data_IF_320622710232
#
_entry.id   IF_320622710232
#
_cell.length_a   1.000
_cell.length_b   1.000
_cell.length_c   1.000
_cell.angle_alpha   90.00
_cell.angle_beta   90.00
_cell.angle_gamma   90.00
#
_symmetry.space_group_name_H-M   'P 1'
#
loop_
_entity.id
_entity.type
_entity.pdbx_description
1 polymer ?
#
# COMPACT_ATOMS: atom_id res chain seq x y z
N UNK A 1 16.43 20.42 -14.48
CA UNK A 1 16.44 19.60 -14.52
C UNK A 1 15.42 19.01 -13.95
N UNK A 2 15.06 18.80 -14.13
CA UNK A 2 14.21 18.08 -13.74
C UNK A 2 14.16 18.71 -12.49
N UNK A 3 14.66 18.38 -12.24
CA UNK A 3 14.48 18.61 -11.19
C UNK A 3 14.80 17.58 -10.59
N UNK A 4 15.66 17.59 -9.38
CA UNK A 4 15.75 16.96 -8.50
C UNK A 4 14.78 16.00 -7.99
N UNK A 5 13.85 16.96 -7.66
CA UNK A 5 12.34 16.10 -7.33
C UNK A 5 11.67 15.46 -8.17
N UNK A 6 12.01 16.00 -9.84
CA UNK A 6 11.49 15.06 -10.78
C UNK A 6 12.34 13.68 -10.08
N UNK A 7 13.79 13.76 -10.21
CA UNK A 7 14.78 12.32 -10.10
C UNK A 7 13.93 11.48 -8.65
N UNK A 8 13.79 12.45 -7.95
CA UNK A 8 13.14 11.45 -6.46
C UNK A 8 12.21 10.91 -7.10
N UNK A 9 10.76 11.44 -7.32
CA UNK A 9 9.55 10.91 -7.52
C UNK A 9 9.79 9.79 -9.17
N UNK A 10 10.84 9.99 -9.48
CA UNK A 10 11.00 8.55 -10.71
C UNK A 10 12.08 7.33 -9.71
N UNK A 11 12.55 7.92 -8.91
CA UNK A 11 13.50 6.76 -7.88
C UNK A 11 12.61 6.29 -6.73
N UNK A 12 11.06 6.32 -6.54
CA UNK A 12 10.50 5.84 -6.06
C UNK A 12 8.96 5.25 -6.82
N UNK A 13 9.04 5.36 -8.03
CA UNK A 13 7.64 5.53 -8.87
C UNK A 13 8.42 3.64 -9.56
N UNK A 14 7.58 2.90 -9.25
CA UNK A 14 7.52 1.29 -9.42
C UNK A 14 6.01 1.20 -10.29
N UNK A 15 6.48 0.13 -11.40
CA UNK A 15 5.28 -0.24 -11.59
C UNK A 15 3.90 -1.18 -10.84
N UNK A 16 2.64 -0.56 -10.71
CA UNK A 16 1.62 -1.35 -9.68
C UNK A 16 1.58 -1.00 -8.22
N UNK A 17 2.59 0.15 -7.91
CA UNK A 17 2.71 0.57 -6.39
C UNK A 17 1.77 2.50 -6.99
N UNK A 18 1.37 2.18 -5.74
CA UNK A 18 1.03 3.66 -5.46
C UNK A 18 1.72 4.34 -4.71
N UNK A 19 2.25 5.62 -4.45
CA UNK A 19 3.22 5.94 -4.08
C UNK A 19 2.98 7.40 -3.31
N UNK A 20 3.17 7.84 -2.37
CA UNK A 20 2.58 9.13 -1.47
C UNK A 20 3.80 9.81 -0.49
N UNK A 21 4.23 10.75 -0.51
CA UNK A 21 4.96 10.78 0.68
C UNK A 21 4.54 11.72 1.73
N UNK A 22 4.80 11.57 3.01
CA UNK A 22 4.58 11.81 4.15
C UNK A 22 5.43 12.55 4.98
N UNK A 23 4.64 13.78 5.34
CA UNK A 23 5.62 14.69 6.22
C UNK A 23 6.24 14.06 7.87
N UNK A 24 5.19 12.78 7.82
CA UNK A 24 5.58 12.13 9.23
C UNK A 24 6.49 11.31 9.31
N UNK A 25 7.03 10.80 10.64
CA UNK A 25 7.65 10.11 10.89
C UNK A 25 7.36 8.53 10.04
N UNK A 26 8.27 7.85 9.97
CA UNK A 26 7.65 6.45 9.40
C UNK A 26 6.82 5.49 10.38
N UNK A 27 6.98 5.52 11.54
CA UNK A 27 6.29 5.30 12.46
C UNK A 27 4.68 5.82 12.83
N UNK A 28 5.06 7.34 12.64
CA UNK A 28 3.59 7.49 12.63
C UNK A 28 2.79 7.12 11.66
N UNK A 29 3.40 7.65 10.39
CA UNK A 29 3.03 7.46 9.12
C UNK A 29 1.78 5.86 9.33
N UNK A 30 2.70 4.97 9.58
CA UNK A 30 2.27 3.68 10.16
C UNK A 30 1.06 3.48 10.58
N UNK A 31 1.09 4.19 11.52
CA UNK A 31 0.07 4.12 13.08
C UNK A 31 -1.14 4.94 12.33
N UNK A 32 -1.00 5.89 11.39
CA UNK A 32 -2.23 6.79 10.56
C UNK A 32 -2.90 5.47 10.01
N UNK A 33 -1.88 4.90 9.36
CA UNK A 33 -2.24 4.55 8.10
C UNK A 33 -3.17 3.18 8.44
N UNK A 34 -2.42 2.80 9.85
CA UNK A 34 -3.57 1.49 10.52
C UNK A 34 -4.57 2.03 11.16
N UNK A 35 -4.60 3.35 11.45
CA UNK A 35 -5.75 3.88 11.66
C UNK A 35 -6.94 4.14 10.57
N UNK A 36 -6.59 4.45 9.53
CA UNK A 36 -7.17 5.07 8.32
C UNK A 36 -7.93 3.55 7.81
N UNK A 37 -7.04 2.60 7.58
CA UNK A 37 -7.59 1.32 7.04
C UNK A 37 -8.62 0.51 8.21
N UNK A 38 -8.48 0.60 9.45
CA UNK A 38 -9.53 0.19 10.36
C UNK A 38 -10.91 1.17 10.28
N UNK A 39 -10.78 2.22 9.70
CA UNK A 39 -11.83 3.56 9.98
C UNK A 39 -12.76 2.91 8.61
N UNK A 40 -12.34 2.66 7.98
CA UNK A 40 -12.74 1.48 6.49
C UNK A 40 -13.44 0.35 6.93
N UNK A 41 -13.12 0.08 7.76
CA UNK A 41 -13.67 -1.45 8.04
C UNK A 41 -12.46 -2.44 7.54
N UNK A 42 -11.24 -2.19 7.35
CA UNK A 42 -10.48 -3.59 7.42
C UNK A 42 -9.31 -3.52 8.70
N UNK A 43 -9.14 -4.82 8.78
CA UNK A 43 -8.43 -5.19 9.90
C UNK A 43 -6.99 -5.46 9.19
N UNK A 44 -6.22 -4.65 10.44
CA UNK A 44 -4.94 -5.22 10.12
C UNK A 44 -4.21 -6.41 10.90
N UNK A 45 -4.08 -7.26 10.08
CA UNK A 45 -3.44 -8.97 10.48
C UNK A 45 -2.14 -8.92 11.06
N UNK A 46 -1.21 -7.78 10.41
CA UNK A 46 0.08 -8.59 10.61
C UNK A 46 1.11 -7.07 10.66
N UNK A 47 1.88 -7.21 11.50
CA UNK A 47 2.86 -5.76 11.50
C UNK A 47 4.02 -6.18 11.60
N UNK A 48 4.84 -5.71 10.01
CA UNK A 48 6.53 -6.17 9.96
C UNK A 48 6.94 -5.30 10.04
N UNK A 49 8.33 -5.48 11.08
CA UNK A 49 9.00 -4.34 10.73
C UNK A 49 10.34 -4.94 10.09
N UNK A 50 10.73 -4.30 9.57
CA UNK A 50 12.02 -5.17 8.24
C UNK A 50 13.84 -4.54 9.08
N UNK A 51 13.55 -3.53 9.85
CA UNK A 51 14.43 -2.92 10.38
C UNK A 51 14.63 -3.66 11.53
N UNK A 52 14.06 -3.78 12.70
CA UNK A 52 13.58 -4.68 13.86
C UNK A 52 14.36 -6.12 13.15
N UNK A 53 14.15 -6.61 12.29
CA UNK A 53 14.91 -7.86 11.76
C UNK A 53 15.65 -7.84 11.54
N UNK A 54 16.23 -7.05 10.78
CA UNK A 54 17.49 -6.89 10.15
C UNK A 54 18.73 -6.58 11.31
N UNK A 55 17.97 -5.98 12.90
CA UNK A 55 19.02 -5.78 13.98
C UNK A 55 19.20 -6.74 14.52
N UNK A 56 18.54 -7.43 14.44
CA UNK A 56 17.94 -9.14 14.90
C UNK A 56 19.46 -10.23 14.47
N UNK A 57 19.63 -9.90 13.22
CA UNK A 57 20.64 -10.78 12.61
C UNK A 57 22.07 -9.87 12.32
N UNK A 58 21.98 -8.58 13.34
CA UNK A 58 23.58 -7.91 13.07
C UNK A 58 23.69 -7.09 11.96
N UNK A 59 22.59 -6.57 11.97
CA UNK A 59 22.22 -5.94 10.59
C UNK A 59 22.07 -4.40 10.57
N UNK A 60 22.14 -3.88 9.83
CA UNK A 60 21.30 -2.40 9.84
C UNK A 60 20.38 -1.76 8.59
N UNK A 61 19.06 -1.39 9.11
CA UNK A 61 18.01 -1.08 7.85
C UNK A 61 17.52 -0.08 8.01
N UNK A 62 17.58 1.09 7.24
CA UNK A 62 16.38 2.01 7.55
C UNK A 62 15.33 1.84 8.03
N UNK A 63 13.88 2.69 8.77
CA UNK A 63 13.04 2.08 9.06
C UNK A 63 12.27 1.42 8.17
N UNK A 64 11.72 0.51 8.12
CA UNK A 64 11.00 -0.32 6.71
C UNK A 64 10.11 -1.05 7.71
N UNK A 65 8.41 -0.42 7.60
CA UNK A 65 7.43 -1.47 8.06
C UNK A 65 6.73 -1.67 6.89
N UNK A 66 5.69 -2.67 7.30
CA UNK A 66 4.51 -3.21 6.08
C UNK A 66 3.74 -3.66 6.96
N UNK A 67 2.62 -3.01 6.55
CA UNK A 67 1.10 -3.09 6.86
C UNK A 67 0.32 -4.08 6.79
N UNK A 68 0.03 -5.34 6.86
CA UNK A 68 -0.87 -6.33 6.48
C UNK A 68 -2.33 -6.28 6.48
N UNK A 69 -3.47 -5.89 5.46
CA UNK A 69 -4.85 -5.81 6.25
C UNK A 69 -5.68 -6.00 5.11
N UNK A 70 -6.91 -6.53 5.71
CA UNK A 70 -8.12 -6.82 4.89
C UNK A 70 -9.39 -6.68 4.96
N UNK A 71 -10.35 -7.11 4.30
CA UNK A 71 -11.43 -7.66 4.64
C UNK A 71 -12.01 -8.23 3.91
N UNK A 72 -12.25 -9.86 4.85
CA UNK A 72 -12.39 -10.87 4.24
C UNK A 72 -14.26 -11.05 3.72
N UNK A 73 -14.48 -9.98 3.76
CA UNK A 73 -16.03 -9.73 2.92
C UNK A 73 -16.00 -9.42 1.56
N UNK A 74 -14.55 -8.58 0.67
CA UNK A 74 -14.65 -8.11 0.14
C UNK A 74 -13.68 -8.89 -0.35
N UNK A 75 -12.35 -9.77 0.01
CA UNK A 75 -11.27 -10.43 -0.56
C UNK A 75 -12.24 -11.72 -0.87
N UNK A 76 -12.78 -12.51 -0.16
CA UNK A 76 -13.08 -13.80 -0.35
C UNK A 76 -14.07 -14.16 -1.54
N UNK A 77 -15.16 -13.32 -2.26
CA UNK A 77 -15.28 -13.15 -3.80
C UNK A 77 -14.25 -13.13 -4.65
N UNK A 78 -13.20 -12.03 -4.70
CA UNK A 78 -12.51 -11.82 -4.86
C UNK A 78 -11.42 -13.59 -5.44
N UNK A 79 -11.27 -14.10 -4.27
CA UNK A 79 -10.20 -15.55 -4.39
C UNK A 79 -11.46 -16.34 -5.26
N UNK A 80 -12.31 -16.80 -4.62
CA UNK A 80 -13.41 -17.76 -5.63
C UNK A 80 -13.51 -17.55 -6.96
N UNK A 81 -13.98 -16.15 -7.26
CA UNK A 81 -13.89 -15.87 -8.86
C UNK A 81 -12.51 -16.13 -9.58
N UNK A 82 -11.28 -15.69 -8.92
CA UNK A 82 -10.35 -15.86 -9.31
C UNK A 82 -8.87 -16.34 -8.53
N UNK A 83 -8.90 -17.61 -7.99
CA UNK A 83 -7.97 -17.89 -7.20
C UNK A 83 -6.49 -17.04 -6.90
N UNK A 84 -6.00 -17.14 -8.11
CA UNK A 84 -4.49 -16.94 -8.05
C UNK A 84 -4.41 -15.30 -7.50
N UNK A 85 -5.79 -14.59 -7.62
CA UNK A 85 -5.71 -13.34 -6.68
C UNK A 85 -5.45 -13.33 -5.25
N UNK A 86 -5.35 -14.43 -4.41
CA UNK A 86 -4.86 -15.05 -3.12
C UNK A 86 -3.85 -14.56 -2.69
N UNK A 87 -2.47 -15.02 -3.66
CA UNK A 87 -1.38 -14.55 -3.59
C UNK A 87 -1.02 -13.02 -3.28
N UNK A 88 -1.90 -11.90 -3.86
CA UNK A 88 -1.66 -10.39 -3.82
C UNK A 88 -2.44 -10.02 -2.43
N UNK A 89 -3.08 -11.03 -1.97
CA UNK A 89 -4.04 -10.50 -0.50
C UNK A 89 -3.59 -11.12 0.89
N UNK A 90 -3.61 -11.04 1.98
CA UNK A 90 -4.16 -9.01 1.73
C UNK A 90 -3.68 -7.92 1.08
N UNK A 91 -4.29 -6.83 1.43
CA UNK A 91 -3.40 -5.33 0.87
C UNK A 91 -2.73 -5.25 2.24
N UNK A 92 -1.40 -4.45 1.34
CA UNK A 92 -0.08 -4.60 2.01
C UNK A 92 0.31 -3.04 2.15
N UNK A 93 0.61 -2.03 2.65
CA UNK A 93 1.03 -0.96 2.67
C UNK A 93 2.57 -1.04 3.79
N UNK A 94 3.53 -0.49 2.63
CA UNK A 94 5.40 -0.42 2.91
C UNK A 94 5.23 1.41 3.28
N UNK A 95 5.49 1.22 4.56
CA UNK A 95 6.12 2.86 4.89
C UNK A 95 7.80 2.61 5.46
N UNK A 96 8.56 3.66 4.71
CA UNK A 96 9.72 3.39 4.86
C UNK A 96 10.39 4.79 4.60
N UNK A 97 11.88 4.80 4.87
CA UNK A 97 12.20 5.80 4.90
C UNK A 97 13.76 6.00 4.10
N UNK A 98 13.56 7.05 3.08
CA UNK A 98 14.79 7.30 1.85
C UNK A 98 16.11 7.58 2.38
N UNK A 99 16.85 7.23 1.26
CA UNK A 99 18.34 7.76 2.04
C UNK A 99 18.07 9.69 2.14
N UNK A 100 17.78 10.18 1.41
CA UNK A 100 17.29 11.53 1.87
C UNK A 100 16.69 11.91 2.94
N UNK A 101 16.17 11.05 3.63
CA UNK A 101 15.63 10.92 5.15
C UNK A 101 13.81 11.07 5.27
N UNK A 102 13.52 11.30 3.67
CA UNK A 102 12.30 11.60 3.62
C UNK A 102 10.90 10.36 3.77
N UNK A 103 10.00 10.25 4.56
CA UNK A 103 8.81 9.33 4.36
C UNK A 103 8.05 9.24 2.99
N UNK A 104 8.30 7.79 2.79
CA UNK A 104 7.55 7.44 2.15
C UNK A 104 6.16 6.33 2.23
N UNK A 105 4.93 6.45 2.08
CA UNK A 105 4.07 5.23 1.96
C UNK A 105 3.77 4.37 0.24
N UNK A 106 3.76 3.21 0.18
CA UNK A 106 3.91 2.99 -1.21
C UNK A 106 2.63 2.02 -0.44
N UNK A 107 1.34 1.35 -1.43
CA UNK A 107 0.10 0.29 -1.56
C UNK A 107 0.41 -0.03 -2.81
N UNK A 108 0.42 -1.68 -2.64
CA UNK A 108 0.12 -2.01 -4.53
C UNK A 108 -1.64 -1.64 -4.84
N UNK A 109 -1.54 -1.01 -6.27
CA UNK A 109 -2.64 -0.72 -6.66
C UNK A 109 -3.59 -1.73 -6.98
N UNK A 110 -4.30 -2.11 -6.76
CA UNK A 110 -5.48 -2.82 -7.14
C UNK A 110 -5.95 -3.09 -8.69
N UNK A 111 -5.90 -1.99 -9.25
CA UNK A 111 -5.49 -1.86 -10.73
C UNK A 111 -4.49 -2.89 -11.40
N UNK A 112 -3.35 -2.94 -10.83
CA UNK A 112 -2.13 -3.04 -11.14
C UNK A 112 -2.60 -4.87 -10.92
N UNK A 113 -3.38 -5.24 -9.69
CA UNK A 113 -3.72 -6.60 -9.24
C UNK A 113 -4.41 -7.13 -10.39
N UNK A 114 -5.44 -6.46 -10.79
CA UNK A 114 -6.71 -6.68 -12.36
C UNK A 114 -6.09 -7.37 -13.36
N UNK A 115 -4.88 -6.77 -13.62
CA UNK A 115 -4.08 -6.57 -15.13
C UNK A 115 -3.35 -8.12 -14.92
N UNK A 116 -2.76 -8.07 -13.70
CA UNK A 116 -1.88 -9.26 -12.98
C UNK A 116 -2.50 -10.71 -13.30
N UNK A 117 -4.01 -10.78 -12.73
CA UNK A 117 -4.95 -11.47 -12.91
C UNK A 117 -5.83 -12.14 -13.83
N UNK A 118 -5.57 -10.93 -15.36
CA UNK A 118 -6.40 -10.88 -16.00
C UNK A 118 -7.85 -10.63 -16.19
N UNK A 119 -8.19 -9.60 -15.07
CA UNK A 119 -9.58 -9.12 -14.73
C UNK A 119 -10.29 -8.33 -15.91
N UNK A 120 -9.53 -7.83 -16.21
CA UNK A 120 -9.86 -7.31 -17.30
C UNK A 120 -11.30 -7.63 -18.47
N UNK A 121 -12.43 -6.75 -18.31
CA UNK A 121 -13.64 -7.82 -19.03
C UNK A 121 -14.13 -8.48 -18.65
N UNK A 122 -13.70 -8.26 -17.31
CA UNK A 122 -14.97 -9.57 -16.65
C UNK A 122 -16.21 -9.00 -16.45
N UNK A 123 -17.46 -9.63 -16.62
CA UNK A 123 -18.31 -8.95 -16.04
C UNK A 123 -19.02 -9.59 -14.62
N UNK A 124 -19.09 -10.43 -14.04
CA UNK A 124 -19.05 -10.59 -12.85
C UNK A 124 -18.88 -9.86 -11.70
N UNK A 125 -18.74 -8.54 -11.91
CA UNK A 125 -18.41 -7.63 -10.96
C UNK A 125 -16.97 -7.26 -10.49
N UNK A 126 -15.99 -8.55 -10.48
CA UNK A 126 -14.89 -8.71 -9.51
C UNK A 126 -14.34 -7.37 -9.62
N UNK A 127 -14.53 -6.47 -11.35
CA UNK A 127 -13.47 -5.50 -11.73
C UNK A 127 -14.27 -4.65 -10.49
N UNK A 128 -15.28 -4.63 -10.47
CA UNK A 128 -15.88 -3.40 -9.35
C UNK A 128 -15.35 -3.26 -8.15
N UNK A 129 -15.09 -4.51 -7.92
CA UNK A 129 -14.74 -4.37 -5.99
C UNK A 129 -13.52 -4.37 -6.27
N UNK A 130 -12.65 -4.33 -7.14
CA UNK A 130 -10.98 -4.28 -6.92
C UNK A 130 -10.97 -2.62 -7.26
N UNK A 131 -12.19 -1.79 -8.14
CA UNK A 131 -12.16 -0.04 -8.20
C UNK A 131 -12.45 0.13 -6.96
N UNK A 132 -13.13 -0.32 -6.09
CA UNK A 132 -13.77 0.15 -5.08
C UNK A 132 -12.36 -0.22 -4.07
N UNK A 133 -12.00 -1.08 -3.94
CA UNK A 133 -10.39 -1.56 -3.28
C UNK A 133 -9.43 0.05 -3.81
N UNK A 134 -9.54 -0.14 -4.59
CA UNK A 134 -8.09 1.60 -5.26
C UNK A 134 -8.84 2.58 -3.87
N UNK A 135 -9.61 2.85 -4.20
CA UNK A 135 -10.45 4.03 -4.01
C UNK A 135 -9.96 4.23 -2.62
N UNK A 136 -10.27 2.73 -1.74
CA UNK A 136 -10.85 2.89 -0.43
C UNK A 136 -8.62 3.38 0.06
N UNK A 137 -7.80 2.28 -0.72
CA UNK A 137 -6.59 2.87 -0.41
C UNK A 137 -6.46 3.97 -0.48
N UNK A 138 -6.28 4.59 -1.79
CA UNK A 138 -6.00 5.45 -2.43
C UNK A 138 -6.08 6.34 -0.75
N UNK A 139 -7.54 6.91 -0.50
CA UNK A 139 -8.24 7.67 0.57
C UNK A 139 -7.59 7.11 1.97
N UNK A 140 -7.23 6.53 1.93
CA UNK A 140 -6.30 5.60 3.38
C UNK A 140 -5.18 6.52 3.66
N UNK A 141 -4.42 6.34 2.00
CA UNK A 141 -3.02 6.75 1.90
C UNK A 141 -3.03 8.52 2.15
N UNK A 142 -4.04 8.58 1.85
CA UNK A 142 -4.03 10.50 1.52
C UNK A 142 -4.17 10.60 3.06
N UNK A 143 -5.22 10.12 3.26
CA UNK A 143 -5.62 10.19 4.88
C UNK A 143 -4.01 10.16 6.31
N UNK A 144 -3.76 9.31 5.61
CA UNK A 144 -2.55 8.82 6.59
C UNK A 144 -1.26 9.66 6.34
N UNK A 145 -0.95 10.50 4.92
CA UNK A 145 0.05 11.22 5.02
C UNK A 145 0.00 12.60 4.72
N UNK A 146 -1.52 12.97 4.89
CA UNK A 146 -1.99 14.08 4.97
C UNK A 146 -2.00 14.81 3.03
N UNK A 147 -2.01 13.81 2.36
CA UNK A 147 -1.99 14.35 0.72
C UNK A 147 -3.42 14.44 0.48
N UNK A 148 -3.73 15.79 -0.43
CA UNK A 148 -4.81 15.62 -1.35
C UNK A 148 -5.36 14.60 -2.21
N UNK A 149 -6.60 13.97 -1.76
CA UNK A 149 -6.88 12.78 -2.72
C UNK A 149 -7.46 13.02 -4.00
N UNK A 150 -7.52 14.76 -4.37
CA UNK A 150 -7.93 15.02 -5.64
C UNK A 150 -7.05 15.82 -6.14
N UNK A 151 -5.95 15.22 -5.35
CA UNK A 151 -4.35 16.15 -6.34
C UNK A 151 -3.94 15.33 -7.66
#
# INVERSE_FOLDING_TARGET
MKVSHTAADTDVAVDGLMVFPSPHSPGETAERMAAAVSGLGMTVVARIDHAAAASRSGLQLRPTLVLVFGNPAAGTPLMEAVPTLAIDLPLRALVWRSDDGRTWLACNDPAWMADRHGIAGRKDGIGKILEKMRASLAAAAAEATGADPSA
#
